data_IF_455407508838
#
_entry.id   IF_455407508838
#
_cell.length_a   1.000
_cell.length_b   1.000
_cell.length_c   1.000
_cell.angle_alpha   90.00
_cell.angle_beta   90.00
_cell.angle_gamma   90.00
#
_symmetry.space_group_name_H-M   'P 1'
#
loop_
_entity.id
_entity.type
_entity.pdbx_description
1 polymer ?
#
# COMPACT_ATOMS: atom_id res chain seq x y z
N UNK A 1 -9.88 -24.81 8.79
CA UNK A 1 -9.62 -23.80 8.38
C UNK A 1 -9.50 -22.52 8.07
N UNK A 2 -10.09 -21.59 8.68
CA UNK A 2 -10.40 -20.21 8.60
C UNK A 2 -9.13 -19.29 8.44
N UNK A 3 -9.72 -18.02 7.36
CA UNK A 3 -8.75 -17.11 7.42
C UNK A 3 -9.70 -15.71 7.47
N UNK A 4 -9.01 -14.71 8.24
CA UNK A 4 -9.33 -13.42 8.04
C UNK A 4 -8.35 -12.22 8.13
N UNK A 5 -8.62 -11.20 7.43
CA UNK A 5 -8.16 -10.32 6.76
C UNK A 5 -8.36 -9.15 7.90
N UNK A 6 -7.16 -8.59 8.53
CA UNK A 6 -6.83 -7.63 9.24
C UNK A 6 -6.42 -6.38 8.49
N UNK A 7 -7.33 -4.82 8.25
CA UNK A 7 -7.24 -4.29 7.87
C UNK A 7 -5.96 -3.12 7.60
N UNK A 8 -6.17 -2.56 6.41
CA UNK A 8 -5.00 -1.61 6.02
C UNK A 8 -4.52 -0.60 7.19
N UNK A 9 -3.16 -0.33 7.70
CA UNK A 9 -2.83 0.57 8.30
C UNK A 9 -2.64 1.89 7.44
N UNK A 10 -3.27 2.91 7.61
CA UNK A 10 -3.00 4.23 7.07
C UNK A 10 -3.23 5.39 7.61
N UNK A 11 -2.80 6.69 6.98
CA UNK A 11 -3.14 7.94 7.55
C UNK A 11 -4.05 8.53 6.51
N UNK A 12 -4.96 9.34 6.80
CA UNK A 12 -5.60 10.34 5.80
C UNK A 12 -6.50 11.22 6.89
N UNK A 13 -6.19 12.18 5.93
CA UNK A 13 -6.61 13.64 6.43
C UNK A 13 -7.68 14.41 5.29
N UNK A 14 -8.00 15.22 5.54
CA UNK A 14 -9.00 16.11 4.60
C UNK A 14 -10.25 15.18 4.20
N UNK A 15 -11.62 16.26 4.06
CA UNK A 15 -13.04 15.71 3.66
C UNK A 15 -12.97 15.61 2.52
N UNK A 16 -13.06 16.75 1.55
CA UNK A 16 -13.09 16.77 0.16
C UNK A 16 -11.90 16.37 -0.73
N UNK A 17 -10.54 17.56 -0.25
CA UNK A 17 -9.06 17.06 -0.56
C UNK A 17 -8.32 16.07 0.25
N UNK A 18 -8.46 14.56 -0.19
CA UNK A 18 -7.78 13.90 0.82
C UNK A 18 -6.32 13.48 0.59
N UNK A 19 -5.75 13.36 1.44
CA UNK A 19 -3.89 12.95 2.13
C UNK A 19 -4.25 11.79 2.26
N UNK A 20 -3.73 10.88 2.08
CA UNK A 20 -3.61 9.30 1.82
C UNK A 20 -2.11 9.17 2.47
N UNK A 21 -1.64 8.20 3.37
CA UNK A 21 -0.55 7.57 3.07
C UNK A 21 -0.79 6.31 3.54
N UNK A 22 -0.77 4.51 3.16
CA UNK A 22 -0.46 3.53 3.72
C UNK A 22 0.33 3.42 4.30
N UNK A 23 0.87 3.38 5.56
CA UNK A 23 1.75 2.59 6.09
C UNK A 23 2.22 1.00 6.33
N UNK A 24 0.88 0.36 5.95
CA UNK A 24 0.71 -1.34 6.01
C UNK A 24 -0.09 -1.74 5.34
N UNK A 25 0.07 -2.98 4.55
CA UNK A 25 -1.11 -3.19 3.49
C UNK A 25 -2.12 -4.02 4.30
N UNK A 26 -3.30 -4.83 4.18
CA UNK A 26 -3.56 -5.65 4.71
C UNK A 26 -2.93 -6.89 5.19
N UNK A 27 -3.11 -7.65 6.51
CA UNK A 27 -2.92 -8.63 7.11
C UNK A 27 -3.78 -10.07 7.08
N UNK A 28 -3.63 -10.60 6.10
CA UNK A 28 -4.53 -12.40 6.39
C UNK A 28 -3.95 -12.91 7.57
N UNK A 29 -4.57 -13.70 8.40
CA UNK A 29 -3.89 -14.02 9.33
C UNK A 29 -5.09 -15.79 9.42
N UNK A 30 -4.41 -16.60 9.56
CA UNK A 30 -5.44 -17.86 10.06
C UNK A 30 -5.71 -17.98 11.31
N UNK A 31 -6.87 -18.29 11.56
CA UNK A 31 -7.62 -18.52 12.46
C UNK A 31 -7.47 -20.21 13.31
N UNK A 32 -6.14 -20.21 13.07
CA UNK A 32 -6.38 -21.93 13.43
C UNK A 32 -6.15 -21.84 15.47
N UNK A 33 -5.67 -20.84 15.94
CA UNK A 33 -5.27 -20.67 17.29
C UNK A 33 -5.96 -19.71 17.59
N UNK A 34 -6.91 -19.68 18.78
CA UNK A 34 -7.63 -18.15 19.05
C UNK A 34 -7.88 -18.29 20.63
N UNK A 35 -7.28 -17.43 21.66
CA UNK A 35 -7.35 -17.65 23.01
C UNK A 35 -8.15 -16.18 23.35
N UNK A 36 -9.48 -16.58 23.73
CA UNK A 36 -10.32 -15.86 23.95
C UNK A 36 -10.60 -15.86 25.40
N UNK A 37 -11.34 -14.55 25.79
CA UNK A 37 -11.64 -13.78 27.18
C UNK A 37 -12.43 -12.77 27.17
N UNK A 38 -13.05 -12.42 28.03
CA UNK A 38 -14.42 -11.42 28.18
C UNK A 38 -13.97 -9.83 27.69
N UNK A 39 -12.61 -9.96 27.54
CA UNK A 39 -12.35 -8.41 27.06
C UNK A 39 -11.71 -8.29 25.48
N UNK A 40 -10.84 -9.30 25.44
CA UNK A 40 -10.15 -9.21 24.21
C UNK A 40 -10.53 -10.89 23.60
N UNK A 41 -9.70 -10.52 22.56
CA UNK A 41 -9.39 -12.20 21.15
C UNK A 41 -8.39 -12.01 20.81
N UNK A 42 -7.09 -13.05 21.13
CA UNK A 42 -6.06 -12.78 20.56
C UNK A 42 -6.08 -14.23 19.72
N UNK A 43 -5.50 -14.31 18.14
CA UNK A 43 -5.36 -15.02 17.54
C UNK A 43 -3.53 -14.95 17.03
N UNK A 44 -3.32 -16.37 16.93
CA UNK A 44 -1.97 -17.08 16.89
C UNK A 44 -1.48 -17.54 15.37
N UNK A 45 -0.85 -16.53 14.70
CA UNK A 45 -0.56 -17.04 13.42
C UNK A 45 0.84 -17.27 13.20
N UNK A 46 1.72 -18.28 13.04
CA UNK A 46 3.09 -18.33 12.79
C UNK A 46 3.72 -17.58 13.86
N UNK A 47 3.58 -18.20 15.37
CA UNK A 47 4.02 -17.44 16.50
C UNK A 47 4.15 -15.97 16.50
N UNK A 48 2.79 -15.07 15.81
CA UNK A 48 2.62 -13.60 16.02
C UNK A 48 1.10 -13.86 16.86
N UNK A 49 1.44 -12.80 17.80
CA UNK A 49 -0.14 -12.40 18.48
C UNK A 49 -0.94 -11.31 17.59
N UNK A 50 -2.21 -11.66 17.54
CA UNK A 50 -2.44 -10.29 17.08
C UNK A 50 -4.29 -10.56 17.66
N UNK A 51 -4.33 -8.92 18.86
CA UNK A 51 -4.92 -8.83 19.41
C UNK A 51 -6.22 -8.21 18.79
N UNK A 52 -7.79 -8.34 19.75
CA UNK A 52 -8.55 -7.63 18.82
C UNK A 52 -9.60 -7.59 19.64
N UNK A 53 -10.03 -5.62 19.96
CA UNK A 53 -10.96 -5.80 21.39
C UNK A 53 -11.91 -4.41 20.97
N UNK A 54 -12.54 -5.09 21.75
CA UNK A 54 -13.78 -3.98 21.53
C UNK A 54 -13.78 -2.67 22.50
N UNK A 55 -12.34 -2.84 23.38
CA UNK A 55 -12.49 -1.86 24.26
C UNK A 55 -10.85 -0.95 24.05
N UNK A 56 -10.65 0.26 23.63
CA UNK A 56 -9.56 0.70 23.38
C UNK A 56 -8.86 0.62 24.50
N UNK A 57 -8.82 0.49 26.20
CA UNK A 57 -8.00 0.21 27.06
C UNK A 57 -7.95 -1.03 27.90
N UNK A 58 -7.99 -2.13 26.91
CA UNK A 58 -7.72 -3.42 27.50
C UNK A 58 -8.01 -4.39 26.41
N UNK A 59 -6.70 -4.61 26.34
CA UNK A 59 -5.98 -6.04 25.72
C UNK A 59 -4.62 -6.37 25.43
N UNK A 60 -4.40 -7.28 24.88
CA UNK A 60 -3.21 -7.78 25.52
C UNK A 60 -1.83 -7.14 24.93
N UNK A 61 -1.18 -6.78 26.39
CA UNK A 61 -0.24 -5.68 25.98
C UNK A 61 1.02 -6.43 25.31
N UNK A 62 0.96 -8.31 25.63
CA UNK A 62 2.60 -8.64 24.59
C UNK A 62 1.90 -8.49 22.64
N UNK A 63 0.94 -8.34 22.51
CA UNK A 63 0.63 -8.69 21.32
C UNK A 63 1.43 -7.56 20.52
N UNK A 64 1.95 -7.33 19.37
CA UNK A 64 2.50 -6.63 18.64
C UNK A 64 1.52 -5.94 17.86
N UNK A 65 0.44 -6.14 17.44
CA UNK A 65 -0.42 -5.99 16.69
C UNK A 65 -1.63 -6.07 17.47
N UNK A 66 -2.75 -4.69 17.74
CA UNK A 66 -4.20 -4.27 18.53
C UNK A 66 -4.81 -3.82 17.76
N UNK A 67 -5.94 -4.58 17.58
CA UNK A 67 -6.90 -3.81 16.37
C UNK A 67 -8.27 -3.45 17.41
N UNK A 68 -8.90 -2.72 17.46
CA UNK A 68 -9.59 -2.25 17.53
C UNK A 68 -11.07 -2.42 16.88
N UNK A 69 -12.12 -3.06 16.93
CA UNK A 69 -13.80 -3.33 16.60
C UNK A 69 -14.62 -3.25 16.99
N UNK A 70 -15.88 -3.16 16.88
CA UNK A 70 -16.87 -3.13 17.23
C UNK A 70 -17.57 -3.79 18.66
N UNK A 71 -17.01 -4.78 18.65
CA UNK A 71 -17.22 -5.82 19.97
C UNK A 71 -15.93 -6.53 19.85
N UNK A 72 -15.86 -7.41 21.17
CA UNK A 72 -14.54 -7.88 21.40
C UNK A 72 -15.54 -9.57 20.42
N UNK A 73 -14.50 -10.07 19.55
CA UNK A 73 -14.91 -10.74 18.67
C UNK A 73 -14.76 -12.37 19.53
N UNK A 74 -15.40 -13.22 18.91
CA UNK A 74 -15.10 -14.53 19.31
C UNK A 74 -14.54 -15.47 18.06
N UNK A 75 -13.90 -16.62 18.47
CA UNK A 75 -13.78 -17.47 17.25
C UNK A 75 -14.82 -17.56 16.24
N UNK A 76 -15.87 -18.23 16.58
CA UNK A 76 -16.75 -18.10 15.23
C UNK A 76 -17.56 -16.64 14.58
N UNK A 77 -16.94 -15.62 15.07
CA UNK A 77 -17.36 -14.42 14.12
C UNK A 77 -16.06 -14.31 13.17
N UNK A 78 -14.49 -14.67 13.55
CA UNK A 78 -13.83 -14.45 13.14
C UNK A 78 -13.96 -15.34 12.15
N UNK A 79 -14.12 -16.63 11.94
CA UNK A 79 -14.69 -17.18 10.95
C UNK A 79 -15.18 -16.74 9.99
N UNK A 80 -16.35 -16.27 10.25
CA UNK A 80 -17.84 -16.04 9.66
C UNK A 80 -17.27 -14.86 9.07
N UNK A 81 -16.43 -14.57 9.38
CA UNK A 81 -16.04 -12.98 8.76
C UNK A 81 -17.04 -11.47 9.59
N UNK A 82 -17.55 -11.74 10.37
CA UNK A 82 -18.76 -11.04 11.20
C UNK A 82 -18.26 -9.93 12.24
N UNK A 83 -17.14 -9.38 11.61
CA UNK A 83 -16.49 -8.12 12.77
C UNK A 83 -16.08 -6.58 11.95
N UNK A 84 -16.36 -5.91 12.00
CA UNK A 84 -16.74 -4.45 11.90
C UNK A 84 -15.03 -4.15 12.69
N UNK A 85 -14.20 -3.72 11.74
CA UNK A 85 -12.67 -3.32 12.28
C UNK A 85 -12.65 -1.93 12.16
N UNK A 86 -12.16 -1.49 13.00
CA UNK A 86 -12.33 0.00 13.06
C UNK A 86 -11.02 0.41 12.88
N UNK A 87 -9.89 1.16 14.01
CA UNK A 87 -8.38 1.06 14.06
C UNK A 87 -7.78 0.68 14.85
N UNK A 88 -6.38 0.52 13.93
CA UNK A 88 -5.05 -0.11 14.82
C UNK A 88 -5.20 0.64 15.90
N UNK A 89 -4.72 0.19 17.57
CA UNK A 89 -3.91 0.44 18.59
C UNK A 89 -2.76 0.63 18.57
N UNK A 90 -2.28 -0.93 18.04
CA UNK A 90 -0.75 -1.02 17.98
C UNK A 90 -0.56 -1.32 16.52
N UNK A 91 0.73 -0.91 16.05
CA UNK A 91 1.34 -1.94 14.87
C UNK A 91 2.38 -1.82 14.66
N UNK A 92 3.17 -2.72 14.58
CA UNK A 92 4.54 -2.37 14.50
C UNK A 92 5.25 -1.12 13.53
N UNK A 93 4.27 -1.16 12.12
CA UNK A 93 4.92 -0.32 11.28
C UNK A 93 4.03 0.86 11.79
N UNK A 94 3.57 1.49 12.60
CA UNK A 94 3.16 2.74 12.97
C UNK A 94 3.97 3.65 12.90
N UNK A 95 4.84 4.08 11.93
CA UNK A 95 6.02 5.00 12.22
C UNK A 95 5.47 6.14 11.14
N UNK A 96 5.67 7.58 11.79
CA UNK A 96 5.34 8.70 10.69
C UNK A 96 6.78 8.87 9.79
N UNK A 97 6.18 8.62 8.82
CA UNK A 97 7.17 8.81 7.60
C UNK A 97 7.15 10.75 6.89
N UNK A 98 8.13 11.06 7.14
CA UNK A 98 8.13 12.54 6.21
C UNK A 98 8.35 12.41 4.81
N UNK A 99 8.04 12.97 3.79
CA UNK A 99 8.08 13.20 2.13
C UNK A 99 9.60 13.00 2.29
N UNK A 100 10.46 13.43 2.82
CA UNK A 100 11.49 12.94 2.53
C UNK A 100 12.07 11.55 3.09
N UNK A 101 11.82 11.00 4.03
CA UNK A 101 11.70 9.76 4.51
C UNK A 101 11.75 8.75 3.59
N UNK A 102 10.29 8.89 2.53
CA UNK A 102 9.64 8.05 1.49
C UNK A 102 10.79 8.12 0.61
N UNK A 103 10.70 9.47 0.20
CA UNK A 103 11.75 9.54 -1.14
C UNK A 103 13.50 8.47 -1.27
N UNK A 104 14.03 8.73 0.20
CA UNK A 104 14.96 8.43 0.67
C UNK A 104 14.83 6.77 0.90
N UNK A 105 13.78 6.22 1.27
CA UNK A 105 13.43 4.99 1.26
C UNK A 105 13.38 4.36 -0.45
N UNK A 106 13.74 4.96 -1.04
CA UNK A 106 13.52 4.22 -2.25
C UNK A 106 14.74 4.32 -3.00
N UNK A 107 15.82 4.75 -2.58
CA UNK A 107 17.22 4.45 -2.83
C UNK A 107 17.40 3.15 -2.88
N UNK A 108 18.38 2.53 -4.08
CA UNK A 108 19.07 1.45 -4.31
C UNK A 108 17.85 0.33 -4.32
N UNK A 109 16.15 0.66 -4.14
CA UNK A 109 14.91 -0.13 -3.85
C UNK A 109 14.16 -0.24 -5.17
N UNK A 110 14.58 0.47 -6.11
CA UNK A 110 14.16 -0.01 -7.75
C UNK A 110 14.41 -0.73 -8.34
N UNK A 111 14.41 -2.18 -8.93
CA UNK A 111 14.77 -2.88 -9.52
C UNK A 111 14.55 -3.02 -11.22
N UNK A 112 14.97 -2.25 -12.14
CA UNK A 112 14.68 -2.68 -13.80
C UNK A 112 14.90 -4.34 -14.48
N UNK A 113 13.50 -5.36 -13.59
CA UNK A 113 13.28 -6.75 -13.88
C UNK A 113 12.51 -6.02 -14.97
N UNK A 114 13.16 -6.82 -16.33
CA UNK A 114 12.53 -7.32 -17.21
C UNK A 114 11.41 -8.45 -17.32
N UNK A 115 10.25 -8.26 -17.67
CA UNK A 115 8.73 -9.66 -17.79
C UNK A 115 10.23 -10.81 -18.80
N UNK A 116 9.84 -11.68 -18.00
CA UNK A 116 10.56 -13.33 -18.84
C UNK A 116 9.29 -13.83 -19.11
N UNK A 117 8.38 -13.86 -17.95
CA UNK A 117 7.15 -15.30 -18.60
C UNK A 117 5.85 -14.86 -17.21
N UNK A 118 5.42 -15.27 -17.23
CA UNK A 118 4.13 -15.65 -15.90
C UNK A 118 4.70 -15.65 -14.56
N UNK A 119 5.34 -16.70 -14.51
CA UNK A 119 6.43 -17.17 -13.60
C UNK A 119 7.54 -16.09 -12.94
N UNK A 120 8.07 -15.61 -13.50
CA UNK A 120 9.17 -14.28 -13.69
C UNK A 120 8.33 -13.16 -13.91
N UNK A 121 7.66 -12.38 -13.35
CA UNK A 121 6.97 -11.40 -13.32
C UNK A 121 8.05 -9.89 -13.66
N UNK A 122 7.67 -8.74 -14.18
CA UNK A 122 8.66 -7.69 -14.86
C UNK A 122 7.63 -6.67 -15.54
N UNK A 123 8.73 -5.70 -15.66
CA UNK A 123 7.91 -4.16 -16.90
C UNK A 123 8.28 -5.33 -18.04
N UNK A 124 7.19 -4.89 -18.97
CA UNK A 124 7.08 -5.47 -20.24
C UNK A 124 8.32 -4.69 -20.76
N UNK A 125 9.01 -4.41 -22.17
CA UNK A 125 9.53 -4.50 -22.35
C UNK A 125 9.36 -2.44 -23.41
N UNK A 126 8.12 -2.59 -23.63
CA UNK A 126 7.83 -1.23 -24.14
C UNK A 126 7.67 -0.04 -22.74
N UNK A 127 7.38 -0.93 -21.35
CA UNK A 127 7.15 0.01 -19.90
C UNK A 127 9.08 0.24 -19.96
N UNK A 128 9.52 -0.47 -19.98
CA UNK A 128 11.50 -0.85 -19.31
C UNK A 128 11.80 0.91 -20.46
N UNK A 129 11.59 0.09 -21.74
CA UNK A 129 12.31 1.09 -22.66
C UNK A 129 11.42 2.70 -22.49
N UNK A 130 9.98 2.70 -22.44
CA UNK A 130 9.49 4.30 -22.07
C UNK A 130 10.06 5.01 -20.54
N UNK A 131 10.30 3.94 -19.49
CA UNK A 131 11.14 4.15 -18.49
C UNK A 131 12.52 4.89 -18.41
N UNK A 132 13.21 4.34 -19.47
CA UNK A 132 14.70 4.57 -19.49
C UNK A 132 14.86 5.75 -20.18
N UNK A 133 14.07 6.16 -21.17
CA UNK A 133 13.81 7.27 -22.14
C UNK A 133 13.42 8.74 -21.34
N UNK A 134 12.35 8.24 -20.29
CA UNK A 134 11.85 9.17 -18.77
C UNK A 134 12.75 9.48 -18.34
N UNK A 135 13.68 8.76 -17.78
CA UNK A 135 14.69 9.08 -16.62
C UNK A 135 16.19 9.37 -17.30
N UNK A 136 16.66 9.00 -18.51
CA UNK A 136 17.18 10.20 -19.53
C UNK A 136 16.85 11.56 -19.62
N UNK A 137 15.39 11.52 -20.17
CA UNK A 137 14.97 12.40 -20.67
C UNK A 137 14.88 13.90 -19.13
N UNK A 138 14.97 13.35 -18.07
CA UNK A 138 14.42 14.12 -16.17
C UNK A 138 16.23 14.81 -16.45
N UNK A 139 17.24 14.31 -16.50
CA UNK A 139 18.95 14.58 -16.70
C UNK A 139 18.48 16.19 -17.49
N UNK A 140 18.02 16.05 -18.70
CA UNK A 140 18.38 16.82 -19.52
C UNK A 140 17.00 18.20 -20.11
N UNK A 141 16.70 18.92 -18.73
CA UNK A 141 15.44 19.25 -18.67
C UNK A 141 15.19 20.70 -19.75
N UNK A 142 14.50 20.72 -20.14
CA UNK A 142 13.72 22.00 -19.98
C UNK A 142 12.45 21.77 -21.39
N UNK A 143 11.98 20.73 -22.28
CA UNK A 143 10.90 20.70 -23.14
C UNK A 143 9.88 19.08 -22.33
N UNK A 144 8.77 19.35 -22.73
CA UNK A 144 7.72 18.33 -22.17
C UNK A 144 8.35 17.19 -22.90
N UNK A 145 8.31 15.91 -22.54
CA UNK A 145 8.46 14.73 -23.24
C UNK A 145 6.52 14.16 -22.97
N UNK A 146 6.80 13.63 -24.50
CA UNK A 146 5.86 12.56 -25.18
C UNK A 146 5.76 11.10 -24.78
N UNK A 147 5.08 10.54 -24.24
CA UNK A 147 5.55 8.87 -24.23
C UNK A 147 3.93 8.73 -24.58
N UNK A 148 4.58 7.74 -26.10
CA UNK A 148 2.75 7.07 -26.25
C UNK A 148 2.77 5.55 -26.21
N UNK A 149 1.99 5.09 -25.45
CA UNK A 149 1.78 3.76 -25.20
C UNK A 149 0.64 2.66 -25.34
N UNK A 150 0.31 1.89 -26.58
CA UNK A 150 -0.52 1.03 -26.80
C UNK A 150 -1.65 0.99 -25.67
N UNK A 151 -2.94 1.16 -25.79
CA UNK A 151 -4.09 0.41 -24.15
C UNK A 151 -3.38 -1.10 -24.05
N UNK A 152 -3.47 -0.94 -22.52
CA UNK A 152 -3.10 -2.48 -22.10
C UNK A 152 -1.64 -3.01 -22.07
N UNK A 153 -0.59 -1.58 -21.95
CA UNK A 153 0.85 -2.09 -21.79
C UNK A 153 0.92 -1.52 -20.68
N UNK A 154 0.55 -1.01 -19.96
CA UNK A 154 0.63 -0.58 -18.26
C UNK A 154 1.47 0.27 -18.12
N UNK A 155 0.62 1.82 -18.32
CA UNK A 155 0.37 3.47 -18.54
C UNK A 155 1.31 3.38 -17.38
N UNK A 156 0.40 3.20 -16.37
CA UNK A 156 0.30 3.25 -15.07
C UNK A 156 1.42 2.54 -14.25
N UNK A 157 1.40 1.44 -14.55
CA UNK A 157 3.05 1.09 -13.90
C UNK A 157 4.46 1.98 -14.24
N UNK A 158 4.43 2.25 -15.44
CA UNK A 158 5.21 2.92 -16.58
C UNK A 158 5.12 4.44 -15.14
N UNK A 159 4.13 4.91 -15.19
CA UNK A 159 3.72 6.04 -14.12
C UNK A 159 4.68 6.05 -12.63
N UNK A 160 4.07 4.61 -12.13
CA UNK A 160 4.70 4.58 -11.00
C UNK A 160 6.05 3.90 -11.05
N UNK A 161 7.12 3.43 -12.05
CA UNK A 161 8.25 3.07 -11.83
C UNK A 161 9.25 4.37 -12.07
N UNK A 162 8.66 5.32 -12.89
CA UNK A 162 9.17 6.40 -13.09
C UNK A 162 9.09 7.48 -11.70
N UNK A 163 8.30 7.50 -10.85
CA UNK A 163 7.97 8.30 -9.79
C UNK A 163 9.36 7.75 -8.73
N UNK A 164 9.48 6.10 -8.49
CA UNK A 164 10.31 5.28 -7.92
C UNK A 164 11.39 5.64 -7.92
N UNK A 165 11.55 4.79 -8.92
CA UNK A 165 13.38 5.30 -9.59
C UNK A 165 13.59 6.14 -9.91
N UNK A 166 12.74 7.06 -10.38
CA UNK A 166 12.84 9.06 -10.65
C UNK A 166 13.37 9.68 -9.30
N UNK A 167 12.72 9.05 -8.42
CA UNK A 167 12.86 10.06 -6.74
C UNK A 167 12.16 10.70 -6.85
N UNK A 168 11.18 11.21 -7.66
CA UNK A 168 10.57 12.16 -8.22
C UNK A 168 10.01 13.01 -6.46
N UNK A 169 10.51 14.22 -6.20
CA UNK A 169 9.87 14.37 -4.91
C UNK A 169 8.40 15.17 -4.73
N UNK A 170 8.15 15.57 -6.31
CA UNK A 170 6.55 15.93 -6.15
C UNK A 170 6.44 15.51 -7.61
N UNK A 171 4.81 14.76 -8.07
CA UNK A 171 4.32 14.34 -9.00
C UNK A 171 3.25 14.79 -9.26
N UNK A 172 2.44 15.81 -10.30
CA UNK A 172 1.18 15.92 -10.44
C UNK A 172 0.64 15.25 -11.47
N UNK A 173 -0.83 14.43 -11.55
CA UNK A 173 -1.05 13.94 -12.40
C UNK A 173 -2.95 13.84 -12.22
N UNK A 174 -2.86 14.97 -13.80
CA UNK A 174 -3.86 15.05 -14.40
C UNK A 174 -4.61 14.29 -15.45
N UNK A 175 -5.48 13.82 -15.07
CA UNK A 175 -6.62 13.20 -16.01
C UNK A 175 -8.07 13.37 -16.23
N UNK A 176 -8.66 12.78 -17.47
CA UNK A 176 -9.38 13.68 -17.74
C UNK A 176 -10.83 13.20 -17.11
N UNK A 177 -11.09 11.89 -16.25
CA UNK A 177 -12.40 11.95 -15.47
C UNK A 177 -12.33 11.23 -14.50
N UNK A 178 -12.80 11.50 -13.13
CA UNK A 178 -13.48 10.95 -12.03
C UNK A 178 -12.86 9.58 -11.73
N UNK A 179 -13.76 8.82 -12.65
CA UNK A 179 -13.47 7.40 -12.61
C UNK A 179 -11.75 6.81 -12.52
N UNK A 180 -11.04 7.75 -13.44
CA UNK A 180 -9.68 7.66 -13.89
C UNK A 180 -9.02 8.08 -12.12
N UNK A 181 -9.22 9.52 -12.33
CA UNK A 181 -8.57 9.74 -10.79
C UNK A 181 -8.57 8.99 -10.03
N UNK A 182 -9.63 8.01 -9.53
CA UNK A 182 -10.13 7.34 -8.62
C UNK A 182 -9.03 5.96 -8.58
N UNK A 183 -9.12 5.66 -9.64
CA UNK A 183 -8.50 4.99 -10.18
C UNK A 183 -6.86 4.34 -10.14
N UNK A 184 -6.35 5.60 -10.57
CA UNK A 184 -5.36 6.17 -10.53
C UNK A 184 -4.70 6.66 -8.68
N UNK A 185 -5.62 7.20 -7.97
CA UNK A 185 -5.15 7.60 -6.88
C UNK A 185 -5.09 6.10 -5.87
N UNK A 186 -6.18 5.37 -5.89
CA UNK A 186 -6.07 3.89 -5.82
C UNK A 186 -4.74 2.45 -6.19
N UNK A 187 -3.85 3.09 -7.44
CA UNK A 187 -2.73 2.28 -7.99
C UNK A 187 -1.81 3.17 -7.33
N UNK A 188 -1.54 4.75 -6.90
CA UNK A 188 -0.43 5.35 -6.52
C UNK A 188 -0.06 5.45 -4.94
N UNK A 189 -1.64 4.96 -4.29
CA UNK A 189 -1.61 4.76 -3.28
C UNK A 189 -0.44 3.00 -2.59
N UNK A 190 -0.80 2.31 -3.03
CA UNK A 190 -0.03 0.77 -2.95
C UNK A 190 1.26 0.35 -3.73
N UNK A 191 1.66 1.75 -5.07
CA UNK A 191 3.02 1.20 -6.15
C UNK A 191 2.23 0.59 -6.60
N UNK A 192 0.61 -0.08 -6.90
CA UNK A 192 -0.02 -0.99 -8.23
C UNK A 192 0.43 -2.44 -7.32
N UNK A 193 1.29 -2.70 -8.90
CA UNK A 193 1.46 -4.42 -8.67
C UNK A 193 3.25 -4.61 -8.51
N UNK A 194 3.94 -3.02 -8.33
CA UNK A 194 5.16 -3.18 -8.62
C UNK A 194 6.50 -3.28 -7.35
N UNK A 195 5.06 -3.50 -5.91
CA UNK A 195 5.50 -3.84 -4.66
C UNK A 195 5.13 -5.00 -4.11
N UNK A 196 3.90 -5.79 -4.82
CA UNK A 196 4.13 -7.38 -4.73
C UNK A 196 4.68 -8.74 -4.24
N UNK A 197 4.92 -8.90 -3.53
CA UNK A 197 5.56 -10.02 -3.66
C UNK A 197 5.76 -11.00 -5.08
N UNK A 198 4.86 -11.02 -6.01
CA UNK A 198 5.07 -11.90 -7.37
C UNK A 198 5.94 -10.68 -8.60
N UNK A 199 5.92 -9.66 -8.17
CA UNK A 199 6.71 -8.51 -8.81
C UNK A 199 8.05 -8.31 -8.67
N UNK A 200 8.20 -8.12 -7.20
CA UNK A 200 9.33 -7.67 -6.53
C UNK A 200 10.40 -6.38 -7.36
N UNK A 201 9.54 -5.34 -7.79
CA UNK A 201 9.91 -4.38 -8.95
C UNK A 201 10.36 -3.22 -7.76
N UNK A 202 9.34 -3.14 -6.71
CA UNK A 202 10.36 -2.33 -5.48
C UNK A 202 10.38 -2.83 -4.31
N UNK A 203 11.29 -3.15 -3.77
CA UNK A 203 11.30 -3.61 -2.43
C UNK A 203 10.33 -3.59 -1.37
N UNK A 204 10.42 -4.31 -0.56
CA UNK A 204 8.93 -4.39 0.54
C UNK A 204 9.52 -3.15 1.62
N UNK A 205 10.38 -3.25 1.86
CA UNK A 205 11.28 -1.99 3.07
C UNK A 205 11.26 -0.52 2.31
N UNK A 206 11.00 -0.38 0.65
CA UNK A 206 10.59 0.73 0.24
C UNK A 206 8.99 1.19 0.69
N UNK A 207 8.85 2.79 1.43
CA UNK A 207 7.81 3.13 2.26
C UNK A 207 7.06 3.53 0.76
N UNK A 208 5.77 3.79 1.42
CA UNK A 208 4.30 3.73 -0.05
C UNK A 208 4.28 5.63 0.15
N UNK A 209 4.19 6.24 -1.25
CA UNK A 209 3.79 7.59 -1.19
C UNK A 209 3.51 8.04 -0.56
N UNK A 210 3.14 9.26 0.07
CA UNK A 210 2.00 10.22 0.16
C UNK A 210 1.23 11.07 -1.30
N UNK A 211 0.03 9.96 -0.73
CA UNK A 211 -0.77 10.82 -2.42
C UNK A 211 -1.73 11.78 -2.02
N UNK A 212 -2.43 12.83 -2.28
CA UNK A 212 -3.26 13.35 -2.37
C UNK A 212 -3.97 13.52 -3.34
N UNK A 213 -5.30 13.26 -3.42
CA UNK A 213 -6.70 13.34 -4.14
C UNK A 213 -7.65 14.68 -4.37
N UNK A 214 -7.47 15.54 -5.48
CA UNK A 214 -8.11 16.56 -5.28
C UNK A 214 -9.23 16.65 -5.99
N UNK A 215 -10.35 16.98 -5.48
CA UNK A 215 -12.19 16.49 -5.54
C UNK A 215 -12.77 18.00 -5.85
N UNK A 216 -12.42 19.31 -5.47
CA UNK A 216 -12.97 19.88 -5.98
C UNK A 216 -11.99 21.41 -6.14
N UNK A 217 -12.34 22.26 -7.08
CA UNK A 217 -11.32 23.35 -7.57
C UNK A 217 -11.11 24.20 -6.11
N UNK A 218 -9.91 24.54 -6.08
CA UNK A 218 -10.20 25.93 -4.52
C UNK A 218 -10.86 27.02 -4.72
#
# INVERSE_FOLDING_TARGET
MGTFVLMELCKQSGVKNVIYQLLAPNITINIDEVEENRSYAVVIDKGIRYCLTGNPGIYDEEAPYVLLTDRTPTKQKLIDNDIRQRKWIKHPNQIEASPDDVINSWENRFHFKLEENEENPGLRRPQLGALHALLSHMLAPKEAATVVLPTGTGKTETMLSALVAGRCNRVLVTVPTNALRGQLFNKFKTLGVLKTPKFEIVDKEALYPIVGMITSAF
#
